data_IF_189214212055
#
_entry.id   IF_189214212055
#
_cell.length_a   1.000
_cell.length_b   1.000
_cell.length_c   1.000
_cell.angle_alpha   90.00
_cell.angle_beta   90.00
_cell.angle_gamma   90.00
#
_symmetry.space_group_name_H-M   'P 1'
#
loop_
_entity.id
_entity.type
_entity.pdbx_description
1 polymer ?
#
# COMPACT_ATOMS: atom_id res chain seq x y z
N UNK A 1 -9.42 -1.42 -34.72
CA UNK A 1 -8.71 -2.67 -33.98
C UNK A 1 -7.45 -2.52 -34.80
N UNK A 2 -6.31 -3.31 -33.46
CA UNK A 2 -4.69 -2.59 -33.63
C UNK A 2 -4.22 -1.71 -33.14
N UNK A 3 -3.94 -1.98 -31.70
CA UNK A 3 -2.92 -1.91 -31.23
C UNK A 3 -1.02 -2.86 -31.29
N UNK A 4 -0.90 -2.36 -32.15
CA UNK A 4 0.91 -3.26 -32.01
C UNK A 4 1.79 -3.20 -31.25
N UNK A 5 2.00 -4.20 -29.92
CA UNK A 5 3.45 -3.66 -29.21
C UNK A 5 4.19 -4.55 -29.96
N UNK A 6 4.66 -3.52 -30.68
CA UNK A 6 6.09 -3.99 -31.38
C UNK A 6 7.25 -3.41 -29.62
N UNK A 7 7.56 -4.73 -28.94
CA UNK A 7 8.71 -4.52 -28.03
C UNK A 7 9.68 -3.36 -28.34
N UNK A 8 10.31 -2.73 -27.09
CA UNK A 8 11.35 -2.01 -27.09
C UNK A 8 11.44 -1.00 -27.54
N UNK A 9 10.74 0.44 -26.62
CA UNK A 9 12.07 1.33 -26.55
C UNK A 9 10.52 2.02 -25.08
N UNK A 10 11.29 2.51 -24.11
CA UNK A 10 10.19 3.80 -23.15
C UNK A 10 9.91 5.11 -23.60
N UNK A 11 9.30 5.40 -22.91
CA UNK A 11 7.91 6.25 -24.24
C UNK A 11 6.86 5.19 -23.85
N UNK A 12 5.93 5.14 -22.96
CA UNK A 12 4.77 4.83 -23.36
C UNK A 12 3.77 5.90 -24.09
N UNK A 13 3.59 6.29 -25.35
CA UNK A 13 3.17 6.45 -25.93
C UNK A 13 1.32 6.36 -25.66
N UNK A 14 0.96 7.39 -24.90
CA UNK A 14 -0.80 8.04 -25.31
C UNK A 14 -1.71 7.08 -26.07
N UNK A 15 -1.78 5.71 -25.47
CA UNK A 15 -3.11 5.03 -25.54
C UNK A 15 -4.04 5.59 -24.70
N UNK A 16 -3.89 6.10 -23.36
CA UNK A 16 -4.46 6.56 -22.70
C UNK A 16 -4.99 8.05 -22.95
N UNK A 17 -6.76 8.06 -23.44
CA UNK A 17 -7.23 9.96 -22.71
C UNK A 17 -7.54 10.05 -21.28
N UNK A 18 -6.26 9.16 -20.40
CA UNK A 18 -6.92 9.74 -19.12
C UNK A 18 -5.60 10.67 -18.63
N UNK A 19 -6.07 11.38 -17.63
CA UNK A 19 -5.10 12.18 -17.02
C UNK A 19 -3.93 12.05 -16.30
N UNK A 20 -2.99 12.52 -17.27
CA UNK A 20 -1.45 12.71 -16.30
C UNK A 20 -1.17 12.50 -14.81
N UNK A 21 -1.05 11.04 -14.45
CA UNK A 21 -0.59 10.46 -13.22
C UNK A 21 0.96 10.18 -12.86
N UNK A 22 1.62 10.96 -11.67
CA UNK A 22 2.87 10.87 -11.36
C UNK A 22 2.32 9.61 -10.66
N UNK A 23 3.99 8.76 -10.63
CA UNK A 23 4.04 7.50 -9.99
C UNK A 23 5.50 7.78 -8.92
N UNK A 24 4.76 7.09 -7.44
CA UNK A 24 6.00 7.22 -6.46
C UNK A 24 5.90 5.59 -6.16
N UNK A 25 6.94 5.71 -5.83
CA UNK A 25 7.37 4.21 -5.62
C UNK A 25 8.21 4.17 -4.09
N UNK A 26 7.46 3.44 -2.73
CA UNK A 26 8.05 3.57 -1.78
C UNK A 26 8.13 2.07 -1.40
N UNK A 27 9.41 1.63 -0.42
CA UNK A 27 9.37 0.10 0.13
C UNK A 27 10.18 0.62 1.37
N UNK A 28 9.83 0.11 2.43
CA UNK A 28 10.31 0.18 3.53
C UNK A 28 9.31 -1.28 4.76
N UNK A 29 10.81 -1.35 5.58
CA UNK A 29 10.89 -2.31 6.94
C UNK A 29 9.97 -1.52 7.75
N UNK A 30 9.80 -2.47 8.44
CA UNK A 30 8.52 -1.89 9.49
C UNK A 30 8.69 -3.10 11.04
N UNK A 31 8.80 -2.36 12.42
CA UNK A 31 9.11 -2.94 13.38
C UNK A 31 8.04 -2.33 14.49
N UNK A 32 6.98 -2.79 15.00
CA UNK A 32 6.16 -2.50 15.82
C UNK A 32 5.82 -2.92 17.06
N UNK A 33 6.33 -2.44 18.20
CA UNK A 33 6.25 -3.24 19.59
C UNK A 33 4.95 -4.02 19.93
N UNK A 34 4.96 -4.95 20.76
CA UNK A 34 3.49 -6.40 21.07
C UNK A 34 2.56 -4.93 21.80
N UNK A 35 1.05 -5.03 21.29
CA UNK A 35 0.11 -4.09 21.72
C UNK A 35 0.45 -2.99 21.54
N UNK A 36 1.24 -2.31 20.50
CA UNK A 36 1.12 -0.88 20.19
C UNK A 36 0.35 -0.80 18.40
N UNK A 37 -0.25 0.25 18.18
CA UNK A 37 -0.67 0.26 17.04
C UNK A 37 0.22 1.76 16.35
N UNK A 38 0.18 1.54 15.32
CA UNK A 38 1.05 2.61 14.24
C UNK A 38 0.39 2.58 12.59
N UNK A 39 0.93 4.06 12.31
CA UNK A 39 0.47 3.98 10.92
C UNK A 39 2.11 4.06 10.48
N UNK A 40 1.94 3.10 9.27
CA UNK A 40 2.81 3.01 8.47
C UNK A 40 3.25 3.75 7.02
N UNK A 41 2.41 4.25 6.82
CA UNK A 41 1.91 4.99 5.02
C UNK A 41 0.64 6.03 5.55
N UNK A 42 0.80 7.02 5.06
CA UNK A 42 -0.33 8.53 5.72
C UNK A 42 -0.24 8.89 3.87
N UNK A 43 -1.12 9.22 3.24
CA UNK A 43 -1.40 9.78 1.78
C UNK A 43 -1.34 11.17 1.84
N UNK A 44 -0.69 12.37 1.18
CA UNK A 44 -0.71 13.43 1.59
C UNK A 44 -2.06 14.25 0.78
N UNK A 45 -2.28 13.36 -0.38
CA UNK A 45 -2.87 13.81 -1.18
C UNK A 45 -4.25 12.43 -1.44
N UNK A 46 -5.73 13.13 -1.61
CA UNK A 46 -6.98 13.07 -1.31
C UNK A 46 -7.25 11.90 -2.93
N UNK A 47 -6.60 12.17 -4.04
CA UNK A 47 -6.56 11.85 -5.59
C UNK A 47 -5.83 10.22 -5.39
N UNK A 48 -5.51 9.81 -4.33
CA UNK A 48 -4.21 8.61 -4.43
C UNK A 48 -4.68 7.54 -4.82
N UNK A 49 -4.41 6.93 -5.99
CA UNK A 49 -4.59 5.28 -6.07
C UNK A 49 -3.57 4.59 -5.56
N UNK A 50 -3.42 3.77 -4.63
CA UNK A 50 -2.27 3.00 -3.78
C UNK A 50 -2.59 1.51 -4.77
N UNK A 51 -1.62 0.79 -4.33
CA UNK A 51 -1.38 -0.70 -5.14
C UNK A 51 -0.52 -0.79 -3.94
N UNK A 52 -0.55 -1.72 -3.06
CA UNK A 52 0.95 -2.09 -2.65
C UNK A 52 0.97 -3.36 -1.95
N UNK A 53 1.84 -4.23 -1.41
CA UNK A 53 2.06 -5.60 -0.99
C UNK A 53 2.68 -5.17 0.47
N UNK A 54 1.81 -5.96 1.64
CA UNK A 54 2.51 -5.90 2.93
C UNK A 54 2.96 -6.96 3.44
N UNK A 55 3.82 -7.53 3.98
CA UNK A 55 4.81 -8.76 4.31
C UNK A 55 4.81 -8.98 5.49
N UNK A 56 4.08 -10.20 6.07
CA UNK A 56 4.73 -10.35 7.53
C UNK A 56 5.92 -11.30 7.55
N UNK A 57 7.12 -10.89 7.72
CA UNK A 57 8.76 -11.20 7.68
C UNK A 57 8.61 -12.04 8.90
N UNK A 58 7.63 -11.47 10.25
CA UNK A 58 7.96 -11.78 11.55
C UNK A 58 7.75 -13.06 11.82
N UNK A 59 7.55 -13.34 12.90
CA UNK A 59 7.26 -15.23 13.30
C UNK A 59 5.84 -14.86 14.59
N UNK A 60 4.81 -12.92 14.50
CA UNK A 60 3.79 -13.37 14.63
C UNK A 60 2.74 -12.92 14.21
N UNK A 61 1.75 -12.45 14.16
CA UNK A 61 0.64 -12.35 13.61
C UNK A 61 0.26 -10.73 13.52
N UNK A 62 0.01 -9.78 12.69
CA UNK A 62 -0.52 -8.35 13.07
C UNK A 62 -1.82 -8.18 12.45
N UNK A 63 -2.61 -7.08 12.74
CA UNK A 63 -3.75 -6.96 12.19
C UNK A 63 -3.31 -5.43 11.14
N UNK A 64 -3.86 -5.36 10.31
CA UNK A 64 -3.31 -4.29 9.07
C UNK A 64 -5.38 -3.95 9.03
N UNK A 65 -4.93 -2.53 8.93
CA UNK A 65 -5.98 -1.58 8.66
C UNK A 65 -5.76 -0.62 7.61
N UNK A 66 -6.71 -0.63 6.81
CA UNK A 66 -6.06 0.64 5.57
C UNK A 66 -7.42 1.39 5.72
N UNK A 67 -7.54 2.98 5.76
CA UNK A 67 -8.82 3.86 5.73
C UNK A 67 -8.55 4.55 4.01
N UNK A 68 -9.61 5.28 3.71
CA UNK A 68 -9.62 6.30 2.39
C UNK A 68 -9.41 7.68 3.41
N UNK A 69 -9.22 8.51 2.04
CA UNK A 69 -8.99 9.84 2.66
C UNK A 69 -9.81 10.47 3.73
N UNK A 70 -10.65 9.95 3.45
CA UNK A 70 -12.23 10.50 4.70
C UNK A 70 -12.11 10.07 5.81
N UNK A 71 -10.80 8.84 6.34
CA UNK A 71 -11.17 8.48 7.33
C UNK A 71 -11.77 7.11 7.77
N UNK A 72 -12.38 6.56 6.74
CA UNK A 72 -13.32 5.17 6.67
C UNK A 72 -12.94 4.17 6.51
N UNK A 73 -12.82 3.58 7.11
CA UNK A 73 -11.76 1.57 6.90
C UNK A 73 -12.38 1.04 5.55
N UNK A 74 -11.85 1.15 4.97
CA UNK A 74 -11.65 0.34 3.27
C UNK A 74 -11.43 -1.16 3.86
N UNK A 75 -10.48 -1.82 4.45
CA UNK A 75 -9.77 -2.82 4.86
C UNK A 75 -9.50 -2.94 6.08
N UNK A 76 -10.00 -4.47 6.53
CA UNK A 76 -9.42 -5.03 7.61
C UNK A 76 -9.08 -6.46 7.65
N UNK A 77 -7.41 -6.56 7.94
CA UNK A 77 -6.99 -8.02 7.39
C UNK A 77 -5.70 -8.49 8.46
N UNK A 78 -5.89 -9.65 8.86
CA UNK A 78 -4.70 -10.26 9.91
C UNK A 78 -4.00 -10.97 9.14
N UNK A 79 -2.64 -10.51 9.28
CA UNK A 79 -1.57 -10.72 8.38
C UNK A 79 -0.78 -12.48 9.58
N UNK A 80 -0.79 -13.48 9.17
CA UNK A 80 0.01 -14.34 9.75
C UNK A 80 1.46 -14.42 9.08
N UNK A 81 2.25 -14.75 10.19
CA UNK A 81 3.90 -15.03 9.84
C UNK A 81 3.86 -15.75 8.34
N UNK A 82 4.74 -15.18 7.18
CA UNK A 82 4.99 -15.80 5.90
C UNK A 82 3.98 -15.71 5.04
N UNK A 83 2.89 -14.44 5.51
CA UNK A 83 1.57 -14.15 4.58
C UNK A 83 2.08 -13.13 4.22
N UNK A 84 1.11 -12.39 2.64
CA UNK A 84 1.61 -11.29 2.52
C UNK A 84 0.21 -10.78 1.59
N UNK A 85 0.02 -9.44 1.78
CA UNK A 85 -1.32 -9.06 1.53
C UNK A 85 -1.05 -8.42 0.64
N UNK A 86 -2.01 -8.11 -0.94
CA UNK A 86 -1.48 -7.19 -1.94
C UNK A 86 -2.62 -7.09 -2.44
N UNK A 87 -2.91 -5.06 -2.31
CA UNK A 87 -4.18 -4.76 -2.65
C UNK A 87 -4.20 -3.24 -3.46
N UNK A 88 -5.58 -3.34 -4.13
CA UNK A 88 -5.16 -1.25 -4.90
C UNK A 88 -6.45 -1.10 -4.15
N UNK A 89 -6.38 -0.26 -4.04
CA UNK A 89 -7.21 0.58 -3.23
C UNK A 89 -7.10 2.51 -3.61
N UNK A 90 -8.48 2.47 -4.09
CA UNK A 90 -8.94 4.16 -4.37
C UNK A 90 -9.03 4.94 -3.30
N UNK A 91 -8.47 5.94 -3.74
CA UNK A 91 -8.84 7.50 -2.73
C UNK A 91 -8.32 6.69 -1.28
N UNK A 92 -6.85 6.14 -1.42
CA UNK A 92 -6.12 5.56 -0.44
C UNK A 92 -5.85 6.53 0.46
N UNK A 93 -6.11 6.79 2.13
CA UNK A 93 -5.71 7.89 2.89
C UNK A 93 -4.55 7.31 4.34
N UNK A 94 -4.88 6.03 5.09
CA UNK A 94 -3.46 5.89 5.56
C UNK A 94 -3.64 3.53 5.62
N UNK A 95 -2.71 3.40 5.68
CA UNK A 95 -2.70 2.27 6.18
C UNK A 95 -1.66 1.99 7.90
N UNK A 96 -2.27 1.56 8.59
CA UNK A 96 -1.95 1.18 10.10
C UNK A 96 -1.89 -0.23 10.64
N UNK A 97 -1.19 -0.31 11.43
CA UNK A 97 -0.58 -1.42 12.02
C UNK A 97 -0.82 -2.10 13.21
N UNK A 98 -1.72 -2.87 14.04
CA UNK A 98 -2.11 -2.92 14.79
C UNK A 98 -0.97 -4.05 15.42
N UNK A 99 -0.21 -4.11 15.91
CA UNK A 99 0.99 -5.39 17.31
C UNK A 99 0.34 -6.17 17.33
N UNK A 100 0.91 -7.48 17.51
CA UNK A 100 0.10 -8.71 18.03
C UNK A 100 -0.26 -8.24 19.13
N UNK A 101 -0.71 -9.13 20.08
CA UNK A 101 -1.70 -9.08 21.29
C UNK A 101 -0.48 -10.74 22.47
N UNK A 102 -0.14 -9.88 23.62
CA UNK A 102 0.95 -10.50 24.03
C UNK A 102 -0.21 -11.72 24.71
N UNK A 103 1.02 -13.18 24.88
CA UNK A 103 2.47 -12.98 24.71
C UNK A 103 3.18 -13.15 23.43
N UNK A 104 3.63 -11.91 23.01
CA UNK A 104 3.64 -12.18 21.85
C UNK A 104 5.16 -10.71 21.34
N UNK A 105 5.72 -11.58 20.70
CA UNK A 105 7.30 -10.21 19.98
C UNK A 105 6.54 -9.53 19.19
N UNK A 106 7.63 -8.41 19.20
CA UNK A 106 7.18 -7.27 18.09
C UNK A 106 6.92 -8.23 16.45
N UNK A 107 5.68 -6.85 16.01
CA UNK A 107 5.45 -6.98 14.52
C UNK A 107 6.43 -6.81 13.71
N UNK A 108 6.91 -7.43 12.71
CA UNK A 108 7.99 -7.35 11.95
C UNK A 108 7.46 -7.30 10.41
N UNK A 109 7.93 -6.41 9.33
CA UNK A 109 7.27 -6.63 7.90
C UNK A 109 7.87 -5.60 6.99
N UNK A 110 7.14 -5.93 5.75
CA UNK A 110 8.09 -4.62 4.60
C UNK A 110 6.55 -4.59 4.02
N UNK A 111 6.42 -3.05 3.77
CA UNK A 111 5.73 -2.45 2.46
C UNK A 111 6.59 -2.05 1.68
N UNK A 112 5.44 -2.56 0.29
CA UNK A 112 5.74 -1.74 -1.23
C UNK A 112 5.08 -1.17 -1.77
N UNK A 113 4.98 -0.13 -1.64
CA UNK A 113 3.53 0.60 -2.23
C UNK A 113 4.07 1.45 -3.72
N UNK A 114 3.07 1.68 -4.31
CA UNK A 114 2.98 2.46 -5.48
C UNK A 114 1.81 3.24 -5.50
N UNK A 115 1.73 4.17 -5.24
CA UNK A 115 0.98 5.85 -5.36
C UNK A 115 0.89 6.40 -6.97
N UNK A 116 -0.41 6.66 -7.30
CA UNK A 116 -0.60 6.97 -8.59
C UNK A 116 -1.46 8.89 -8.20
N UNK A 117 -1.23 9.23 -8.52
CA UNK A 117 -2.06 11.12 -8.17
C UNK A 117 -1.79 11.65 -9.10
N UNK A 118 -2.94 12.38 -9.85
CA UNK A 118 -2.85 13.49 -10.37
C UNK A 118 -1.74 14.53 -10.08
N UNK A 119 -0.91 15.23 -11.13
CA UNK A 119 -0.49 16.57 -11.03
C UNK A 119 -1.82 17.31 -11.23
N UNK A 120 -2.63 18.18 -10.27
CA UNK A 120 -3.38 19.19 -10.62
C UNK A 120 -2.92 20.18 -11.41
N UNK A 121 -3.94 20.36 -12.29
CA UNK A 121 -3.85 21.56 -13.38
C UNK A 121 -4.38 22.36 -13.27
#
# INVERSE_FOLDING_TARGET
MSCNSDYNSAILGNCSRGNDYVKDQLCCQFSIAAGADETIYEAINETVIASFILKNSGTFPFDVTATNSAGTTVLTETLAPGQCLMRTIDNLGAISIAGPVAPAGPAKGELDIVVRYQLDS
#
